data_IF_617326145987
#
_entry.id   IF_617326145987
#
_cell.length_a   1.000
_cell.length_b   1.000
_cell.length_c   1.000
_cell.angle_alpha   90.00
_cell.angle_beta   90.00
_cell.angle_gamma   90.00
#
_symmetry.space_group_name_H-M   'P 1'
#
loop_
_entity.id
_entity.type
_entity.pdbx_description
1 polymer ?
#
# COMPACT_ATOMS: atom_id res chain seq x y z
N UNK A 1 -9.04 7.97 8.74
CA UNK A 1 -8.59 6.85 8.06
C UNK A 1 -7.01 7.30 8.56
N UNK A 2 -6.29 6.33 8.39
CA UNK A 2 -4.63 7.11 9.01
C UNK A 2 -3.87 7.22 8.14
N UNK A 3 -2.84 8.18 8.38
CA UNK A 3 -2.24 9.01 6.90
C UNK A 3 -0.79 8.90 7.39
N UNK A 4 0.43 9.19 6.47
CA UNK A 4 1.65 9.21 6.76
C UNK A 4 2.03 10.61 7.38
N UNK A 5 2.75 10.29 8.60
CA UNK A 5 3.07 11.74 9.34
C UNK A 5 3.10 12.81 8.70
N UNK A 6 4.04 12.84 7.32
CA UNK A 6 4.08 14.04 6.56
C UNK A 6 3.18 14.85 5.59
N UNK A 7 1.93 14.14 5.85
CA UNK A 7 0.75 14.61 4.74
C UNK A 7 -0.23 15.05 5.61
N UNK A 8 0.04 15.18 7.35
CA UNK A 8 -1.08 16.08 8.03
C UNK A 8 -0.64 16.31 9.17
N UNK A 9 -0.17 17.90 9.55
CA UNK A 9 0.39 18.39 10.00
C UNK A 9 0.55 17.69 11.23
N UNK A 10 -1.03 17.70 11.99
CA UNK A 10 -1.38 17.13 13.53
C UNK A 10 -0.59 15.71 13.99
N UNK A 11 -0.85 14.73 13.29
CA UNK A 11 -0.34 13.25 12.83
C UNK A 11 1.54 13.51 13.22
N UNK A 12 2.21 14.62 12.10
CA UNK A 12 3.36 15.07 12.79
C UNK A 12 3.80 15.32 14.34
N UNK A 13 3.06 16.46 14.68
CA UNK A 13 3.18 17.60 15.93
C UNK A 13 2.74 15.75 16.74
N UNK A 14 1.98 14.98 16.40
CA UNK A 14 1.62 13.97 17.90
C UNK A 14 3.10 12.93 17.57
N UNK A 15 3.09 12.21 16.39
CA UNK A 15 4.72 11.79 16.22
C UNK A 15 5.85 11.99 17.20
N UNK A 16 6.40 13.66 16.67
CA UNK A 16 7.11 13.64 17.32
C UNK A 16 7.07 13.98 19.07
N UNK A 17 5.77 14.16 19.87
CA UNK A 17 5.89 14.58 20.86
C UNK A 17 5.70 12.93 21.29
N UNK A 18 5.63 11.64 21.14
CA UNK A 18 5.12 10.39 21.49
C UNK A 18 5.78 9.54 20.78
N UNK A 19 6.53 9.47 19.88
CA UNK A 19 7.22 8.56 19.10
C UNK A 19 8.70 9.12 18.82
N UNK A 20 9.49 7.59 19.28
CA UNK A 20 10.96 7.35 19.80
C UNK A 20 11.40 7.42 18.20
N UNK A 21 13.08 8.01 18.03
CA UNK A 21 13.34 8.99 16.91
C UNK A 21 13.68 7.41 16.13
N UNK A 22 13.51 7.87 14.62
CA UNK A 22 13.91 6.78 13.55
C UNK A 22 15.39 6.20 13.60
N UNK A 23 16.24 6.49 14.55
CA UNK A 23 17.48 5.66 14.79
C UNK A 23 17.38 4.35 15.89
N UNK A 24 16.23 4.42 16.48
CA UNK A 24 15.80 3.19 17.39
C UNK A 24 15.64 1.65 17.07
N UNK A 25 16.31 1.81 15.74
CA UNK A 25 16.29 0.49 15.00
C UNK A 25 15.28 -0.19 14.06
N UNK A 26 15.47 -1.44 13.04
CA UNK A 26 14.39 -2.05 12.44
C UNK A 26 13.35 -1.71 12.97
N UNK A 27 11.75 -1.23 12.32
CA UNK A 27 10.80 -1.37 13.26
C UNK A 27 9.70 -2.43 12.03
N UNK A 28 8.56 -2.95 12.89
CA UNK A 28 7.77 -3.89 12.33
C UNK A 28 6.52 -2.38 11.66
N UNK A 29 5.92 -3.15 10.87
CA UNK A 29 4.61 -2.44 10.35
C UNK A 29 3.59 -2.13 11.74
N UNK A 30 3.39 -2.72 12.74
CA UNK A 30 2.34 -1.87 13.80
C UNK A 30 3.64 -1.02 14.94
N UNK A 31 4.86 -1.21 14.80
CA UNK A 31 5.80 -0.47 15.60
C UNK A 31 6.05 1.18 14.53
N UNK A 32 5.89 0.97 13.57
CA UNK A 32 5.96 2.12 12.35
C UNK A 32 4.60 3.07 12.12
N UNK A 33 3.85 2.25 12.54
CA UNK A 33 1.94 2.89 11.84
C UNK A 33 1.55 2.72 13.49
N UNK A 34 1.91 2.80 14.34
CA UNK A 34 0.90 3.24 15.54
C UNK A 34 0.53 4.71 15.81
N UNK A 35 0.01 5.86 15.07
CA UNK A 35 -0.01 7.03 15.50
C UNK A 35 -1.52 7.21 14.93
N UNK A 36 -2.31 8.01 15.42
CA UNK A 36 -3.99 8.06 15.53
C UNK A 36 -4.59 8.25 13.83
N UNK A 37 -5.64 8.19 13.77
CA UNK A 37 -6.28 8.34 12.68
C UNK A 37 -6.16 9.83 12.44
N UNK A 38 -6.54 10.07 10.76
CA UNK A 38 -6.05 11.40 10.35
C UNK A 38 -7.40 12.42 10.18
N UNK A 39 -8.60 11.47 10.31
CA UNK A 39 -9.60 11.81 10.55
C UNK A 39 -10.59 10.58 10.39
N UNK A 40 -11.75 10.61 10.46
CA UNK A 40 -13.04 9.16 10.69
C UNK A 40 -12.70 8.52 9.43
N UNK A 41 -13.41 7.08 9.88
CA UNK A 41 -13.77 6.77 8.57
C UNK A 41 -14.43 7.22 7.32
N UNK A 42 -14.64 7.10 6.32
CA UNK A 42 -15.31 7.75 4.80
C UNK A 42 -15.18 8.95 4.97
N UNK A 43 -14.74 9.84 5.53
CA UNK A 43 -14.42 11.55 5.53
C UNK A 43 -13.54 12.38 5.01
N UNK A 44 -12.80 11.29 4.57
CA UNK A 44 -12.26 11.97 3.80
C UNK A 44 -10.91 10.83 3.09
N UNK A 45 -9.89 11.75 1.95
CA UNK A 45 -8.55 10.80 1.55
C UNK A 45 -7.00 11.61 1.59
N UNK A 46 -6.42 10.25 1.58
CA UNK A 46 -5.27 10.58 1.97
C UNK A 46 -4.41 9.11 1.36
N UNK A 47 -3.01 9.54 1.01
CA UNK A 47 -2.06 8.55 0.41
C UNK A 47 -1.66 7.90 1.91
N UNK A 48 -1.75 6.61 2.32
CA UNK A 48 -2.00 6.51 3.79
C UNK A 48 -0.80 4.50 3.93
N UNK A 49 -0.68 4.16 5.27
CA UNK A 49 0.27 3.07 4.88
C UNK A 49 -1.14 1.86 5.32
N UNK A 50 -2.22 1.56 4.80
CA UNK A 50 -3.34 0.87 4.73
C UNK A 50 -2.89 -0.44 4.35
N UNK A 51 -1.84 -0.27 2.63
CA UNK A 51 -1.85 -1.60 2.35
C UNK A 51 -1.02 -2.19 3.03
N UNK A 52 -0.12 -1.71 3.96
CA UNK A 52 0.39 -2.59 4.79
C UNK A 52 -0.34 -2.76 5.79
N UNK A 53 -1.45 -2.71 6.32
CA UNK A 53 -2.39 -3.47 7.46
C UNK A 53 -3.60 -4.57 6.47
N UNK A 54 -3.59 -3.91 5.36
CA UNK A 54 -3.96 -4.95 4.70
C UNK A 54 -2.96 -6.68 4.72
N UNK A 55 -1.57 -6.16 4.37
CA UNK A 55 -1.00 -7.41 4.77
C UNK A 55 -1.19 -8.39 6.10
N UNK A 56 -0.88 -7.65 7.17
CA UNK A 56 -0.67 -7.56 8.34
C UNK A 56 -1.86 -8.37 8.52
N UNK A 57 -3.34 -8.32 7.57
CA UNK A 57 -4.58 -9.10 8.02
C UNK A 57 -4.41 -10.11 7.32
N UNK A 58 -3.90 -10.41 5.99
CA UNK A 58 -3.86 -11.50 5.42
C UNK A 58 -2.76 -12.31 6.04
N UNK A 59 -1.74 -12.05 6.71
CA UNK A 59 -0.83 -13.01 8.00
C UNK A 59 -1.79 -13.72 8.73
N UNK A 60 -2.72 -12.75 9.34
CA UNK A 60 -3.01 -13.51 10.12
C UNK A 60 -4.37 -13.99 10.25
N UNK A 61 -4.86 -13.83 8.77
CA UNK A 61 -5.88 -15.00 8.46
C UNK A 61 -5.69 -16.07 7.49
N UNK A 62 -4.52 -16.06 7.11
CA UNK A 62 -4.01 -17.36 6.68
C UNK A 62 -3.08 -18.22 6.91
N UNK A 63 -2.44 -17.59 8.50
CA UNK A 63 -1.01 -18.36 9.11
C UNK A 63 -0.02 -18.66 8.53
N UNK A 64 0.11 -17.81 7.01
CA UNK A 64 1.20 -17.45 6.23
C UNK A 64 2.21 -16.13 6.56
N UNK A 65 3.16 -16.11 5.93
CA UNK A 65 3.47 -14.50 5.97
C UNK A 65 3.32 -14.13 5.01
N UNK A 66 3.64 -12.68 4.13
CA UNK A 66 3.07 -12.29 3.33
C UNK A 66 3.41 -12.47 2.12
N UNK A 67 4.73 -12.75 2.11
CA UNK A 67 5.65 -13.84 1.10
C UNK A 67 4.99 -15.06 0.36
N UNK A 68 4.43 -15.72 1.74
CA UNK A 68 4.26 -17.14 1.57
C UNK A 68 2.86 -16.94 0.77
N UNK A 69 2.19 -16.21 1.08
CA UNK A 69 0.52 -15.84 0.46
C UNK A 69 0.83 -15.04 -0.89
N UNK A 70 1.42 -13.97 -1.26
CA UNK A 70 1.74 -13.60 -2.55
C UNK A 70 2.48 -14.84 -3.43
N UNK A 71 3.39 -15.20 -2.79
CA UNK A 71 4.03 -16.50 -3.95
C UNK A 71 2.98 -17.58 -4.24
N UNK A 72 2.10 -17.74 -3.46
CA UNK A 72 1.47 -19.28 -3.63
C UNK A 72 0.19 -18.33 -4.41
N UNK A 73 -0.37 -17.39 -4.11
CA UNK A 73 -1.70 -16.73 -4.20
C UNK A 73 -1.60 -15.98 -6.13
N UNK A 74 -0.21 -15.41 -6.14
CA UNK A 74 -0.09 -14.15 -7.40
C UNK A 74 0.86 -14.80 -7.74
N UNK A 75 2.00 -15.38 -7.60
CA UNK A 75 3.14 -15.57 -8.37
C UNK A 75 2.74 -17.17 -8.78
N UNK A 76 2.76 -18.05 -8.30
CA UNK A 76 2.44 -19.41 -8.57
C UNK A 76 1.88 -19.79 -9.66
N UNK A 77 0.51 -19.04 -9.65
CA UNK A 77 -0.66 -19.17 -10.80
C UNK A 77 -0.35 -18.89 -12.56
N UNK A 78 0.41 -17.22 -12.49
CA UNK A 78 1.51 -16.82 -13.34
C UNK A 78 2.33 -17.45 -14.04
N UNK A 79 3.27 -18.61 -12.99
CA UNK A 79 4.43 -18.83 -13.16
C UNK A 79 5.82 -17.87 -12.89
N UNK A 80 5.44 -17.51 -11.97
CA UNK A 80 6.70 -16.37 -11.95
C UNK A 80 7.14 -17.07 -10.01
N UNK A 81 8.59 -17.01 -10.05
CA UNK A 81 10.14 -18.02 -9.34
C UNK A 81 9.89 -16.81 -8.35
N UNK A 82 10.37 -17.49 -7.24
CA UNK A 82 11.02 -17.09 -5.56
C UNK A 82 11.65 -16.26 -5.50
N UNK A 83 11.98 -15.06 -6.75
CA UNK A 83 13.34 -14.68 -6.76
C UNK A 83 12.56 -12.79 -6.12
N UNK A 84 11.51 -13.38 -5.62
CA UNK A 84 11.01 -12.16 -5.05
C UNK A 84 11.20 -11.75 -3.42
N UNK A 85 12.01 -10.75 -3.38
CA UNK A 85 11.36 -10.11 -1.96
C UNK A 85 10.90 -9.25 -1.07
N UNK A 86 10.18 -9.55 -0.25
CA UNK A 86 9.04 -8.75 0.42
C UNK A 86 10.13 -8.11 1.41
N UNK A 87 11.10 -8.74 1.87
CA UNK A 87 11.84 -8.43 3.49
C UNK A 87 13.02 -7.13 2.73
N UNK A 88 12.25 -5.94 2.72
CA UNK A 88 12.64 -3.98 2.42
C UNK A 88 14.12 -4.53 1.78
N UNK A 89 13.90 -4.36 0.33
CA UNK A 89 15.16 -4.62 -0.20
C UNK A 89 16.21 -3.14 0.22
N UNK A 90 17.47 -3.60 -0.50
CA UNK A 90 18.68 -3.06 -0.22
C UNK A 90 18.74 -1.45 -0.04
N UNK A 91 17.97 -0.62 -0.89
CA UNK A 91 17.49 0.19 -0.26
C UNK A 91 17.32 1.39 1.38
N UNK A 92 18.23 2.82 1.41
CA UNK A 92 18.47 3.38 2.66
C UNK A 92 17.26 3.08 3.38
N UNK A 93 15.78 2.95 3.14
CA UNK A 93 14.50 3.00 3.66
C UNK A 93 14.73 1.97 3.81
N UNK A 94 14.18 0.74 3.51
CA UNK A 94 14.15 -0.50 3.71
C UNK A 94 14.76 -1.24 4.67
N UNK A 95 16.23 -0.62 5.36
CA UNK A 95 16.96 -0.90 5.94
C UNK A 95 16.40 -0.59 7.44
N UNK A 96 15.81 0.41 7.76
CA UNK A 96 14.77 0.47 8.65
C UNK A 96 13.50 -0.77 9.31
N UNK A 97 13.51 -1.34 8.38
CA UNK A 97 12.20 -2.33 8.61
C UNK A 97 12.46 -3.44 8.98
N UNK A 98 11.44 -4.03 9.36
CA UNK A 98 11.25 -5.68 10.14
C UNK A 98 10.16 -6.26 9.61
N UNK A 99 10.55 -7.26 8.91
CA UNK A 99 8.99 -8.14 8.53
C UNK A 99 8.53 -7.55 7.24
N UNK A 100 7.51 -8.26 6.69
CA UNK A 100 6.84 -7.85 5.41
C UNK A 100 6.02 -6.05 5.30
N UNK A 101 6.23 -5.85 4.08
CA UNK A 101 6.06 -4.15 4.20
C UNK A 101 5.26 -4.18 2.61
N UNK A 102 3.51 -4.60 2.87
CA UNK A 102 2.73 -4.37 1.83
C UNK A 102 2.86 -4.04 0.31
N UNK A 103 3.33 -2.32 1.00
CA UNK A 103 3.02 -1.19 -0.18
C UNK A 103 4.57 -0.54 -0.96
N UNK A 104 4.98 -1.03 -0.52
CA UNK A 104 6.95 -0.78 -1.00
C UNK A 104 7.58 -1.77 -0.52
N UNK A 105 8.15 -3.04 -0.09
CA UNK A 105 8.83 -3.70 0.22
C UNK A 105 9.08 -4.76 -1.03
N UNK A 106 8.30 -5.06 -2.12
CA UNK A 106 8.28 -5.84 -3.50
C UNK A 106 9.52 -5.07 -4.44
N UNK A 107 10.07 -6.15 -4.58
CA UNK A 107 10.93 -6.59 -5.79
C UNK A 107 10.68 -7.40 -6.85
N UNK A 108 10.36 -7.11 -7.95
CA UNK A 108 10.38 -7.90 -9.23
C UNK A 108 10.80 -7.73 -10.57
N UNK A 109 11.29 -8.70 -11.71
CA UNK A 109 11.84 -8.21 -12.91
C UNK A 109 10.46 -7.81 -13.30
N UNK A 110 11.27 -6.59 -14.00
CA UNK A 110 9.85 -6.03 -15.40
C UNK A 110 9.40 -6.74 -15.89
N UNK A 111 9.92 -7.98 -16.26
CA UNK A 111 9.04 -8.75 -17.19
C UNK A 111 7.56 -9.60 -16.55
N UNK A 112 8.07 -9.56 -15.03
CA UNK A 112 7.71 -10.60 -14.24
C UNK A 112 5.78 -10.13 -13.93
N UNK A 113 6.52 -8.51 -13.63
CA UNK A 113 5.24 -7.07 -13.61
C UNK A 113 4.12 -7.48 -14.77
N UNK A 114 4.46 -7.50 -15.61
CA UNK A 114 3.85 -7.17 -16.87
C UNK A 114 2.97 -8.65 -16.90
N UNK A 115 3.21 -9.76 -16.40
CA UNK A 115 2.48 -11.06 -16.37
C UNK A 115 1.32 -10.92 -15.43
N UNK A 116 1.42 -10.29 -14.24
CA UNK A 116 0.59 -9.85 -13.61
C UNK A 116 -0.48 -8.86 -13.92
N UNK A 117 0.07 -8.14 -14.41
CA UNK A 117 -0.90 -6.59 -15.19
C UNK A 117 -1.65 -7.38 -16.11
N UNK A 118 -1.04 -8.53 -17.14
CA UNK A 118 -1.74 -9.55 -18.23
C UNK A 118 -2.91 -9.97 -17.18
N UNK A 119 -2.42 -10.70 -16.26
CA UNK A 119 -3.51 -11.81 -15.80
C UNK A 119 -4.52 -11.08 -14.98
N UNK A 120 -4.51 -9.77 -14.81
CA UNK A 120 -5.20 -9.00 -14.25
C UNK A 120 -6.51 -8.04 -15.60
N UNK A 121 -5.38 -7.80 -16.69
CA UNK A 121 -6.07 -7.20 -17.66
C UNK A 121 -7.35 -8.18 -18.42
N UNK A 122 -6.40 -9.20 -19.01
CA UNK A 122 -6.67 -10.28 -19.82
C UNK A 122 -7.86 -11.31 -19.62
N UNK A 123 -8.93 -10.55 -18.49
CA UNK A 123 -9.96 -11.45 -17.80
C UNK A 123 -9.14 -12.78 -17.51
N UNK A 124 -7.87 -13.11 -17.19
CA UNK A 124 -7.34 -14.13 -17.16
C UNK A 124 -7.41 -14.67 -15.56
N UNK A 125 -8.72 -15.83 -14.97
CA UNK A 125 -8.99 -16.54 -14.17
C UNK A 125 -8.08 -17.13 -13.44
N UNK A 126 -6.53 -16.65 -13.68
CA UNK A 126 -5.79 -17.07 -12.53
C UNK A 126 -5.45 -16.65 -11.38
N UNK A 127 -5.79 -15.25 -11.29
CA UNK A 127 -5.94 -14.45 -9.74
C UNK A 127 -6.74 -14.14 -9.23
N UNK A 128 -8.34 -13.58 -10.10
CA UNK A 128 -9.60 -13.02 -9.22
C UNK A 128 -10.66 -13.26 -10.17
N UNK A 129 -11.38 -13.46 -9.43
CA UNK A 129 -13.21 -13.82 -10.37
C UNK A 129 -13.29 -12.94 -11.18
N UNK A 130 -13.98 -12.88 -12.31
CA UNK A 130 -14.07 -11.50 -13.56
C UNK A 130 -14.91 -10.75 -12.49
N UNK A 131 -16.00 -10.93 -11.51
CA UNK A 131 -16.74 -9.59 -10.77
C UNK A 131 -16.23 -9.34 -9.78
N UNK A 132 -14.66 -9.62 -9.42
CA UNK A 132 -13.82 -8.82 -8.47
C UNK A 132 -13.17 -7.80 -9.14
N UNK A 133 -12.33 -8.73 -10.45
CA UNK A 133 -11.77 -7.73 -11.46
C UNK A 133 -12.57 -6.34 -11.81
N UNK A 134 -14.02 -7.11 -12.05
CA UNK A 134 -14.82 -5.71 -12.16
C UNK A 134 -15.08 -4.58 -11.36
N UNK A 135 -15.06 -5.06 -10.05
CA UNK A 135 -15.16 -4.54 -8.54
C UNK A 135 -14.07 -3.62 -8.61
N UNK A 136 -12.48 -3.68 -9.04
CA UNK A 136 -11.41 -2.80 -8.77
C UNK A 136 -11.27 -1.90 -9.34
N UNK A 137 -12.15 -1.87 -10.63
CA UNK A 137 -12.09 -0.81 -11.92
C UNK A 137 -13.19 -0.14 -11.07
N UNK A 138 -14.08 0.00 -10.27
CA UNK A 138 -15.29 1.22 -9.77
C UNK A 138 -14.87 2.20 -8.78
N UNK A 139 -15.62 2.90 -8.54
CA UNK A 139 -15.83 4.25 -7.89
C UNK A 139 -15.78 3.59 -6.34
N UNK A 140 -14.46 3.49 -5.89
CA UNK A 140 -14.99 2.98 -3.83
C UNK A 140 -14.97 4.27 -3.17
N UNK A 141 -15.00 5.18 -3.70
CA UNK A 141 -14.56 6.68 -2.41
C UNK A 141 -16.46 6.84 -2.42
N UNK A 142 -16.61 7.53 -0.93
CA UNK A 142 -17.95 7.98 -0.72
C UNK A 142 -17.64 9.41 -1.15
N UNK A 143 -19.13 10.09 -1.00
CA UNK A 143 -19.17 11.44 -1.90
C UNK A 143 -18.21 12.64 -1.08
N UNK A 144 -17.97 12.49 0.33
CA UNK A 144 -17.16 13.09 1.21
C UNK A 144 -15.29 12.98 0.89
N UNK A 145 -15.03 11.93 0.64
CA UNK A 145 -13.81 11.12 0.24
C UNK A 145 -13.31 11.30 -0.93
N UNK A 146 -14.46 11.49 -1.46
CA UNK A 146 -14.68 12.00 -3.32
C UNK A 146 -14.04 13.08 -3.46
N UNK A 147 -14.98 14.53 -2.78
CA UNK A 147 -14.71 15.65 -2.83
C UNK A 147 -13.20 15.83 -2.20
N UNK A 148 -12.68 15.40 -1.32
CA UNK A 148 -11.13 15.86 -0.24
C UNK A 148 -10.52 14.88 -1.49
N UNK A 149 -10.56 14.16 -2.01
CA UNK A 149 -10.11 13.51 -3.16
C UNK A 149 -9.47 14.00 -4.10
N UNK A 150 -10.27 14.81 -4.57
CA UNK A 150 -10.40 16.31 -5.69
C UNK A 150 -9.62 17.31 -5.32
N UNK A 151 -9.96 17.80 -3.59
CA UNK A 151 -9.20 18.92 -3.36
C UNK A 151 -7.43 18.32 -2.86
N UNK A 152 -6.84 17.24 -2.85
CA UNK A 152 -5.63 16.81 -3.14
C UNK A 152 -4.90 16.72 -5.05
N UNK A 153 -6.24 16.58 -5.56
CA UNK A 153 -5.65 16.31 -6.82
C UNK A 153 -5.03 17.86 -7.44
N UNK A 154 -5.70 18.87 -7.01
CA UNK A 154 -5.71 20.42 -7.23
C UNK A 154 -4.73 21.03 -6.26
N UNK A 155 -4.34 20.20 -5.58
CA UNK A 155 -3.11 20.89 -4.65
C UNK A 155 -1.76 20.84 -5.29
N UNK A 156 -0.64 21.59 -5.14
CA UNK A 156 0.88 21.33 -4.84
C UNK A 156 1.47 19.53 -5.17
N UNK A 157 0.60 19.09 -4.22
CA UNK A 157 1.03 17.63 -4.29
C UNK A 157 -0.02 16.79 -5.41
N UNK A 158 -1.08 17.01 -5.90
CA UNK A 158 -1.88 16.61 -7.00
C UNK A 158 -0.84 15.63 -8.12
N UNK A 159 0.35 16.85 -8.71
CA UNK A 159 1.07 16.51 -9.66
C UNK A 159 1.67 14.88 -8.58
N UNK A 160 1.58 14.35 -8.13
CA UNK A 160 2.26 12.99 -7.53
C UNK A 160 1.47 12.11 -8.01
N UNK A 161 -0.58 12.63 -7.89
CA UNK A 161 -1.80 11.58 -7.58
C UNK A 161 -1.89 11.77 -9.25
N UNK A 162 -1.46 12.58 -10.26
CA UNK A 162 -2.26 12.92 -11.34
C UNK A 162 -1.90 11.98 -12.53
N UNK A 163 -0.86 10.91 -11.79
CA UNK A 163 -0.67 10.37 -13.03
C UNK A 163 -0.26 10.70 -14.27
N UNK A 164 0.17 11.94 -14.82
CA UNK A 164 0.64 12.60 -16.19
C UNK A 164 -1.01 13.18 -16.70
N UNK A 165 -1.82 13.68 -15.76
CA UNK A 165 -2.70 14.05 -16.25
C UNK A 165 -3.13 15.38 -15.65
N UNK A 166 -3.41 16.24 -17.12
CA UNK A 166 -3.50 17.94 -16.59
C UNK A 166 -4.93 17.97 -15.77
N UNK A 167 -4.60 19.26 -14.65
CA UNK A 167 -5.48 19.31 -13.99
C UNK A 167 -6.82 19.89 -14.65
N UNK A 168 -7.60 19.57 -14.51
CA UNK A 168 -9.13 19.80 -15.51
C UNK A 168 -9.52 21.35 -14.57
#
# INVERSE_FOLDING_TARGET
>A
MMSYSWYLPHIAKWREKFFAPDDAGPRSVQERFCYPLGFQPDEGWVYRPGVHWAGRIVERVTGLSLEESIQQRIFDPPGISERTILSGGRGDMNLRLRGDFGSYGLYLPGDDDTKILHSIWANGMKLLKPATIHDIFEHHLSLQATNSHQAVLTSPMGSFFRVGVDPM
#
